data_IF_869131926481
#
_entry.id   IF_869131926481
#
_cell.length_a   1.000
_cell.length_b   1.000
_cell.length_c   1.000
_cell.angle_alpha   90.00
_cell.angle_beta   90.00
_cell.angle_gamma   90.00
#
_symmetry.space_group_name_H-M   'P 1'
#
loop_
_entity.id
_entity.type
_entity.pdbx_description
1 polymer ?
#
# COMPACT_ATOMS: atom_id res chain seq x y z
N UNK A 1 3.53 -9.07 -11.71
CA UNK A 1 2.77 -8.37 -12.73
C UNK A 1 2.97 -6.99 -12.78
N UNK A 2 3.30 -5.87 -13.54
CA UNK A 2 4.07 -4.45 -13.58
C UNK A 2 2.90 -4.13 -13.18
N UNK A 3 2.32 -3.44 -12.07
CA UNK A 3 1.65 -2.59 -11.19
C UNK A 3 1.11 -1.66 -11.92
N UNK A 4 -0.53 -1.33 -11.92
CA UNK A 4 -1.19 -0.33 -12.73
C UNK A 4 -0.65 1.03 -12.48
N UNK A 5 -0.15 1.44 -11.31
CA UNK A 5 0.16 2.52 -11.15
C UNK A 5 1.92 2.95 -11.92
N UNK A 6 2.22 1.75 -12.19
CA UNK A 6 3.84 1.71 -12.61
C UNK A 6 3.61 2.02 -14.60
N UNK A 7 2.65 1.74 -14.98
CA UNK A 7 2.29 2.15 -15.88
C UNK A 7 1.96 3.17 -16.78
N UNK A 8 0.88 3.77 -15.25
CA UNK A 8 0.28 4.81 -15.25
C UNK A 8 1.33 6.30 -15.64
N UNK A 9 2.51 5.73 -14.57
CA UNK A 9 3.43 6.53 -14.07
C UNK A 9 3.99 6.76 -15.62
N UNK A 10 3.96 5.45 -16.53
CA UNK A 10 5.14 5.66 -17.52
C UNK A 10 4.62 6.17 -18.52
N UNK A 11 3.56 5.99 -18.78
CA UNK A 11 2.68 7.07 -19.51
C UNK A 11 2.23 8.42 -19.16
N UNK A 12 2.38 9.23 -17.84
CA UNK A 12 2.79 10.24 -17.38
C UNK A 12 4.08 10.99 -17.83
N UNK A 13 5.10 9.79 -17.92
CA UNK A 13 6.44 9.99 -18.28
C UNK A 13 6.39 11.33 -20.00
N UNK A 14 5.79 9.80 -20.53
CA UNK A 14 5.76 9.68 -21.94
C UNK A 14 4.82 10.98 -22.34
N UNK A 15 3.84 11.62 -21.96
CA UNK A 15 2.84 12.33 -22.42
C UNK A 15 3.93 13.60 -21.80
N UNK A 16 4.71 13.86 -21.48
CA UNK A 16 5.80 14.89 -20.86
C UNK A 16 6.88 14.92 -21.61
N UNK A 17 6.96 14.10 -22.59
CA UNK A 17 8.24 14.16 -23.40
C UNK A 17 9.23 13.66 -23.05
N UNK A 18 9.11 12.96 -21.39
CA UNK A 18 10.60 12.85 -20.57
C UNK A 18 11.08 11.01 -20.95
N UNK A 19 10.75 10.31 -21.96
CA UNK A 19 10.40 8.76 -22.11
C UNK A 19 12.08 8.56 -21.81
N UNK A 20 12.70 9.77 -22.72
CA UNK A 20 14.68 9.56 -23.05
C UNK A 20 15.54 9.72 -21.47
N UNK A 21 14.87 10.39 -21.20
CA UNK A 21 15.34 10.99 -20.22
C UNK A 21 15.54 10.64 -18.66
N UNK A 22 13.69 9.49 -18.77
CA UNK A 22 13.04 8.92 -16.97
C UNK A 22 13.11 7.52 -17.50
N UNK A 23 13.35 7.31 -16.23
CA UNK A 23 12.92 5.39 -16.37
C UNK A 23 12.33 5.22 -15.17
N UNK A 24 11.20 4.78 -15.27
CA UNK A 24 10.49 3.85 -14.03
C UNK A 24 10.72 2.56 -13.86
N UNK A 25 11.31 2.13 -12.57
CA UNK A 25 11.81 1.02 -11.90
C UNK A 25 10.64 0.67 -10.83
N UNK A 26 9.64 0.22 -11.11
CA UNK A 26 9.35 -0.75 -9.87
C UNK A 26 10.26 -1.43 -9.46
N UNK A 27 9.58 -1.11 -7.70
CA UNK A 27 10.38 -2.47 -6.91
C UNK A 27 9.41 -3.73 -7.35
N UNK A 28 10.02 -5.05 -7.15
CA UNK A 28 8.90 -6.53 -6.85
C UNK A 28 8.25 -6.46 -5.92
N UNK A 29 6.64 -6.67 -6.68
CA UNK A 29 5.38 -6.87 -5.78
C UNK A 29 6.02 -7.13 -4.32
N UNK A 30 5.01 -7.42 -3.16
CA UNK A 30 5.44 -7.80 -1.66
C UNK A 30 5.42 -9.35 -2.34
N UNK A 31 5.87 -10.24 -1.82
CA UNK A 31 6.12 -11.27 -1.24
C UNK A 31 4.84 -11.80 0.06
N UNK A 32 3.57 -12.90 -0.12
CA UNK A 32 2.82 -12.81 1.02
C UNK A 32 1.77 -12.99 0.63
N UNK A 33 0.94 -13.16 2.04
CA UNK A 33 -0.61 -13.22 1.89
C UNK A 33 -1.86 -12.73 1.20
N UNK A 34 -1.10 -12.22 0.02
CA UNK A 34 -2.38 -10.97 -0.88
C UNK A 34 -2.63 -10.26 -0.20
N UNK A 35 -2.09 -9.67 1.17
CA UNK A 35 -2.34 -8.56 1.44
C UNK A 35 -1.90 -7.51 1.11
N UNK A 36 -0.92 -7.52 0.01
CA UNK A 36 0.09 -6.41 -0.87
C UNK A 36 0.18 -7.23 -2.23
N UNK A 37 -0.33 -6.79 -2.94
CA UNK A 37 -0.21 -7.48 -4.65
C UNK A 37 0.68 -6.26 -4.82
N UNK A 38 0.92 -5.08 -4.84
CA UNK A 38 1.67 -4.15 -5.60
C UNK A 38 2.96 -3.53 -4.71
N UNK A 39 3.87 -2.89 -5.83
CA UNK A 39 5.03 -2.67 -5.14
C UNK A 39 5.17 -1.76 -4.58
N UNK A 40 5.63 -1.71 -3.46
CA UNK A 40 6.01 -0.48 -1.86
C UNK A 40 6.60 0.76 -2.65
N UNK A 41 7.36 0.47 -3.89
CA UNK A 41 8.04 1.75 -3.80
C UNK A 41 8.78 1.71 -5.43
N UNK A 42 8.50 2.95 -6.17
CA UNK A 42 9.30 3.02 -7.71
C UNK A 42 10.44 3.85 -7.32
N UNK A 43 11.09 3.45 -8.51
CA UNK A 43 12.73 4.40 -8.03
C UNK A 43 12.01 5.18 -9.84
N UNK A 44 12.51 5.92 -9.65
CA UNK A 44 12.29 7.29 -11.08
C UNK A 44 13.54 7.92 -11.49
N UNK A 45 14.55 7.36 -11.76
CA UNK A 45 15.82 7.57 -12.24
C UNK A 45 16.03 8.55 -13.43
N UNK A 46 16.63 9.64 -13.32
CA UNK A 46 16.22 10.62 -14.29
C UNK A 46 17.89 11.15 -14.71
N UNK A 47 18.11 11.37 -15.97
CA UNK A 47 19.31 11.88 -16.44
C UNK A 47 18.91 13.52 -15.85
N UNK A 48 20.28 14.03 -15.42
CA UNK A 48 20.30 15.21 -14.49
C UNK A 48 21.66 16.03 -15.96
N UNK A 49 21.03 16.99 -15.95
CA UNK A 49 21.62 18.04 -16.89
C UNK A 49 23.13 18.13 -16.01
N UNK A 50 23.50 18.16 -14.87
CA UNK A 50 24.05 18.80 -13.62
C UNK A 50 25.12 17.23 -13.77
N UNK A 51 26.62 17.41 -13.58
CA UNK A 51 27.15 16.47 -13.15
C UNK A 51 27.35 15.55 -12.35
N UNK A 52 27.02 14.37 -12.33
CA UNK A 52 27.04 13.52 -11.27
C UNK A 52 27.52 13.86 -10.42
N UNK A 53 26.82 14.10 -8.90
CA UNK A 53 28.06 14.49 -7.59
C UNK A 53 27.54 12.47 -6.94
N UNK A 54 29.11 12.39 -6.29
CA UNK A 54 28.90 11.17 -5.82
C UNK A 54 28.08 10.75 -4.48
N UNK A 55 27.42 11.82 -3.74
CA UNK A 55 26.76 11.52 -2.88
C UNK A 55 25.23 12.07 -3.39
N UNK A 56 24.75 12.15 -4.58
CA UNK A 56 23.41 12.58 -4.91
C UNK A 56 23.34 11.88 -6.32
N UNK A 57 22.67 10.91 -5.78
CA UNK A 57 22.30 9.80 -7.43
C UNK A 57 20.77 10.50 -8.04
N UNK A 58 20.81 10.85 -8.81
CA UNK A 58 19.76 11.14 -9.81
C UNK A 58 18.38 9.96 -9.60
N UNK A 59 17.84 10.19 -8.59
CA UNK A 59 16.61 9.22 -8.77
C UNK A 59 16.11 10.18 -7.91
N UNK A 60 14.30 9.61 -7.74
CA UNK A 60 13.20 10.16 -7.09
C UNK A 60 12.31 8.83 -6.92
N UNK A 61 12.03 8.54 -4.96
CA UNK A 61 11.70 7.68 -4.86
C UNK A 61 10.33 7.85 -4.43
N UNK A 62 9.32 6.84 -4.88
CA UNK A 62 7.92 6.96 -5.01
C UNK A 62 7.52 5.87 -3.85
N UNK A 63 7.06 6.48 -2.43
CA UNK A 63 6.84 5.51 -1.94
C UNK A 63 5.01 5.61 -1.83
N UNK A 64 4.44 4.07 -1.75
CA UNK A 64 3.37 4.31 -2.28
C UNK A 64 2.50 3.84 -1.11
N UNK A 65 2.74 4.88 -0.35
CA UNK A 65 2.12 5.05 1.40
C UNK A 65 0.31 4.95 1.61
N UNK A 66 0.05 4.77 0.76
CA UNK A 66 -1.71 5.10 0.98
C UNK A 66 -2.58 4.00 1.16
N UNK A 67 -1.89 4.02 3.10
CA UNK A 67 -3.29 3.82 3.52
C UNK A 67 -4.12 4.60 3.58
N UNK A 68 -5.34 5.15 2.55
CA UNK A 68 -5.82 5.53 3.15
C UNK A 68 -6.68 4.08 3.56
N UNK A 69 -7.28 4.62 5.05
CA UNK A 69 -7.42 3.33 6.14
C UNK A 69 -8.59 2.67 5.41
N UNK A 70 -8.29 1.66 4.32
CA UNK A 70 -9.25 0.32 4.62
C UNK A 70 -8.95 -0.28 6.14
N UNK A 71 -9.21 0.37 7.03
CA UNK A 71 -9.30 -0.80 8.01
C UNK A 71 -10.43 -1.62 7.86
N UNK A 72 -10.70 -2.60 7.71
CA UNK A 72 -11.71 -3.79 7.71
C UNK A 72 -12.93 -3.50 8.55
N UNK A 73 -13.74 -2.26 8.45
CA UNK A 73 -14.82 -1.70 8.98
C UNK A 73 -15.53 -3.48 9.37
N UNK A 74 -15.49 -4.31 9.70
CA UNK A 74 -16.18 -5.86 9.94
C UNK A 74 -17.06 -5.28 11.09
N UNK A 75 -18.47 -5.16 10.91
CA UNK A 75 -19.32 -5.33 12.47
C UNK A 75 -18.71 -6.38 12.79
N UNK A 76 -18.48 -6.41 14.40
CA UNK A 76 -18.49 -7.17 15.56
C UNK A 76 -19.24 -7.41 16.26
N UNK A 77 -19.36 -8.70 16.54
CA UNK A 77 -20.40 -8.94 18.25
C UNK A 77 -19.68 -8.81 19.40
N UNK A 78 -19.96 -7.85 20.22
CA UNK A 78 -19.05 -8.04 21.15
C UNK A 78 -19.65 -9.57 22.06
N UNK A 79 -18.91 -10.04 22.42
CA UNK A 79 -19.46 -11.04 23.56
C UNK A 79 -18.55 -11.30 24.32
N UNK A 80 -19.56 -11.66 25.50
CA UNK A 80 -18.66 -11.90 26.73
C UNK A 80 -17.82 -13.23 27.05
N UNK A 81 -16.24 -13.14 27.15
CA UNK A 81 -15.41 -14.12 27.20
C UNK A 81 -15.82 -15.29 27.98
N UNK A 82 -16.86 -15.15 29.07
CA UNK A 82 -17.49 -16.13 30.18
C UNK A 82 -18.21 -17.17 29.26
N UNK A 83 -19.24 -16.37 28.41
CA UNK A 83 -20.27 -16.62 27.49
C UNK A 83 -19.60 -17.48 26.42
N UNK A 84 -18.49 -17.45 26.01
CA UNK A 84 -17.58 -17.47 24.41
C UNK A 84 -17.07 -19.14 24.93
N UNK A 85 -16.75 -19.11 25.88
CA UNK A 85 -16.12 -20.58 26.40
C UNK A 85 -17.01 -21.45 27.11
N UNK A 86 -18.22 -21.02 28.13
CA UNK A 86 -18.82 -21.78 28.77
C UNK A 86 -20.47 -21.38 28.07
N UNK A 87 -21.26 -21.90 27.02
CA UNK A 87 -22.50 -21.63 26.35
C UNK A 87 -23.60 -22.33 27.13
N UNK A 88 -23.78 -22.27 28.18
CA UNK A 88 -24.48 -22.78 29.62
C UNK A 88 -24.53 -21.18 30.05
N UNK A 89 -23.61 -20.50 30.26
CA UNK A 89 -23.44 -19.16 30.79
C UNK A 89 -23.87 -17.60 29.63
N UNK A 90 -25.11 -17.23 30.18
CA UNK A 90 -25.40 -16.15 29.26
C UNK A 90 -25.31 -15.18 30.13
N UNK A 91 -24.08 -14.16 30.22
CA UNK A 91 -23.51 -13.31 30.34
C UNK A 91 -24.02 -11.69 29.78
N UNK A 92 -24.70 -12.07 29.04
CA UNK A 92 -24.84 -10.90 27.74
C UNK A 92 -26.55 -9.87 28.51
N UNK A 93 -26.73 -8.73 28.87
CA UNK A 93 -27.78 -8.52 29.31
C UNK A 93 -28.64 -7.76 27.30
N UNK A 94 -27.58 -7.44 26.57
CA UNK A 94 -27.19 -7.00 24.93
C UNK A 94 -26.19 -7.19 24.50
N UNK A 95 -26.32 -7.53 23.03
CA UNK A 95 -25.35 -7.90 22.30
C UNK A 95 -25.09 -6.95 21.44
N UNK A 96 -24.12 -5.72 21.61
CA UNK A 96 -23.91 -4.64 20.83
C UNK A 96 -23.27 -5.34 19.59
N UNK A 97 -23.91 -4.63 18.75
CA UNK A 97 -22.78 -4.81 17.26
C UNK A 97 -21.86 -3.92 16.49
N UNK A 98 -20.22 -3.90 17.11
CA UNK A 98 -19.28 -2.36 17.19
C UNK A 98 -19.06 -2.41 15.18
N UNK A 99 -18.72 -1.56 15.51
CA UNK A 99 -17.97 -1.23 13.87
C UNK A 99 -16.32 -1.33 14.71
N UNK A 100 -15.68 -1.88 14.04
CA UNK A 100 -14.23 -1.75 14.59
C UNK A 100 -13.21 -1.29 13.31
N UNK A 101 -12.12 -0.73 14.11
CA UNK A 101 -10.85 0.63 13.22
C UNK A 101 -9.77 -0.52 13.57
#
# INVERSE_FOLDING_TARGET
MDSIISEELRIGVEKCGLNNLCQVIPEPDGEGDETYPEPRKIHIVYDSLFQKIPYLEGVVLLEIGARSLFEPTQPAEVKSLVSSQFEQINTSVVSPIITTI
#
